data_IF_127189940834
#
_entry.id   IF_127189940834
#
_cell.length_a   1.000
_cell.length_b   1.000
_cell.length_c   1.000
_cell.angle_alpha   90.00
_cell.angle_beta   90.00
_cell.angle_gamma   90.00
#
_symmetry.space_group_name_H-M   'P 1'
#
loop_
_entity.id
_entity.type
_entity.pdbx_description
1 polymer ?
#
# COMPACT_ATOMS: atom_id res chain seq x y z
N UNK A 1 2.09 3.48 3.77
CA UNK A 1 2.51 2.83 3.49
C UNK A 1 3.34 3.43 2.06
N UNK A 2 2.37 3.09 1.14
CA UNK A 2 2.42 3.30 -0.47
C UNK A 2 3.33 5.14 -0.52
N UNK A 3 2.66 6.45 -0.26
CA UNK A 3 2.98 7.19 -0.51
C UNK A 3 4.70 7.31 0.32
N UNK A 4 4.87 6.70 1.41
CA UNK A 4 6.32 7.12 1.79
C UNK A 4 7.46 5.94 1.08
N UNK A 5 7.29 4.80 0.62
CA UNK A 5 7.84 4.54 -0.31
C UNK A 5 7.84 5.03 -1.82
N UNK A 6 6.77 5.21 -2.18
CA UNK A 6 6.85 6.23 -3.72
C UNK A 6 7.80 7.18 -3.15
N UNK A 7 7.75 7.67 -2.15
CA UNK A 7 8.54 8.87 -2.11
C UNK A 7 10.10 8.62 -1.67
N UNK A 8 10.49 7.45 -1.64
CA UNK A 8 12.11 6.81 -1.74
C UNK A 8 12.57 5.77 -2.48
N UNK A 9 11.73 5.29 -3.32
CA UNK A 9 12.33 4.19 -4.15
C UNK A 9 11.32 4.90 -5.53
N UNK A 10 10.59 5.92 -5.44
CA UNK A 10 10.37 6.56 -6.74
C UNK A 10 8.53 5.87 -7.17
N UNK A 11 7.88 6.95 -7.89
CA UNK A 11 6.20 6.73 -8.35
C UNK A 11 5.64 5.56 -9.09
N UNK A 12 6.89 5.02 -9.79
CA UNK A 12 6.88 4.34 -11.00
C UNK A 12 7.69 3.14 -10.74
N UNK A 13 8.20 2.51 -9.43
CA UNK A 13 9.39 1.26 -8.95
C UNK A 13 8.25 0.17 -9.20
N UNK A 14 8.56 -0.70 -10.14
CA UNK A 14 7.81 -2.12 -10.16
C UNK A 14 8.56 -3.01 -9.09
N UNK A 15 7.41 -3.61 -8.34
CA UNK A 15 8.79 -5.02 -7.49
C UNK A 15 7.18 -6.44 -7.91
N UNK A 16 8.75 -7.21 -7.46
CA UNK A 16 7.61 -8.61 -6.91
C UNK A 16 7.21 -8.82 -5.49
N UNK A 17 5.95 -9.24 -5.02
CA UNK A 17 6.07 -9.43 -3.90
C UNK A 17 6.33 -10.57 -3.58
N UNK A 18 7.12 -11.11 -3.20
CA UNK A 18 7.59 -12.46 -2.41
C UNK A 18 7.20 -12.57 -0.82
N UNK A 19 6.55 -11.95 -0.29
CA UNK A 19 6.03 -12.13 1.04
C UNK A 19 5.04 -13.22 1.76
N UNK A 20 4.83 -13.82 1.00
CA UNK A 20 3.93 -14.83 1.27
C UNK A 20 4.07 -16.23 0.97
N UNK A 21 5.42 -16.57 0.53
CA UNK A 21 5.80 -17.53 -0.72
C UNK A 21 6.06 -18.65 0.54
N UNK A 22 6.11 -18.36 2.10
CA UNK A 22 6.54 -19.48 3.05
C UNK A 22 5.01 -20.27 3.12
N UNK A 23 4.58 -18.79 3.17
CA UNK A 23 2.45 -19.52 3.40
C UNK A 23 1.47 -20.30 2.35
N UNK A 24 2.76 -20.45 1.01
CA UNK A 24 2.27 -21.43 -0.10
C UNK A 24 1.92 -20.49 -1.48
N UNK A 25 1.81 -19.20 -0.84
CA UNK A 25 0.56 -18.23 -2.02
C UNK A 25 2.34 -18.20 -3.11
N UNK A 26 2.20 -17.77 -4.44
CA UNK A 26 2.50 -17.84 -5.45
C UNK A 26 3.35 -15.80 -5.45
N UNK A 27 4.54 -15.65 -5.82
CA UNK A 27 4.51 -13.97 -6.11
C UNK A 27 3.86 -13.43 -6.92
N UNK A 28 3.61 -12.24 -6.35
CA UNK A 28 2.65 -11.30 -7.20
C UNK A 28 3.31 -10.07 -7.66
N UNK A 29 2.81 -9.79 -8.95
CA UNK A 29 3.67 -8.48 -9.50
C UNK A 29 2.94 -7.04 -9.50
N UNK A 30 3.52 -6.03 -8.61
CA UNK A 30 2.93 -4.98 -9.08
C UNK A 30 4.04 -4.11 -9.74
N UNK A 31 2.94 -2.67 -10.68
CA UNK A 31 3.20 -1.94 -11.43
C UNK A 31 4.00 -0.46 -10.68
N UNK A 32 3.80 -0.52 -9.43
CA UNK A 32 3.84 0.25 -8.25
C UNK A 32 3.19 0.06 -6.75
N UNK A 33 4.10 1.15 -6.09
CA UNK A 33 3.36 0.71 -4.55
C UNK A 33 2.13 1.19 -4.20
N UNK A 34 1.34 2.18 -4.84
CA UNK A 34 -0.25 2.85 -4.98
C UNK A 34 -0.89 1.39 -5.19
N UNK A 35 -0.48 0.67 -6.58
CA UNK A 35 -1.29 -0.41 -7.14
C UNK A 35 -0.96 -1.40 -6.09
N UNK A 36 0.07 -1.90 -5.47
CA UNK A 36 -0.25 -2.98 -4.66
C UNK A 36 -0.89 -2.76 -3.48
N UNK A 37 -1.29 -1.45 -2.72
CA UNK A 37 -2.17 -0.88 -1.66
C UNK A 37 -3.70 -0.74 -2.21
N UNK A 38 -4.00 -0.66 -3.79
CA UNK A 38 -5.06 -0.45 -4.02
C UNK A 38 -5.70 -1.56 -4.31
N UNK A 39 -5.15 -2.74 -4.62
CA UNK A 39 -5.34 -4.10 -4.50
C UNK A 39 -5.66 -4.77 -3.01
N UNK A 40 -5.22 -4.44 -1.94
CA UNK A 40 -4.79 -4.67 -0.49
C UNK A 40 -5.81 -4.07 -0.12
N UNK A 41 -6.14 -2.78 -0.41
CA UNK A 41 -7.68 -2.44 0.21
C UNK A 41 -8.77 -3.43 -0.24
N UNK A 42 -8.78 -3.69 -1.46
CA UNK A 42 -10.03 -3.93 -2.24
C UNK A 42 -10.10 -5.37 -1.61
N UNK A 43 -8.67 -6.08 -1.36
CA UNK A 43 -8.72 -7.04 -1.22
C UNK A 43 -10.08 -7.49 0.43
N UNK A 44 -10.26 -6.42 0.97
CA UNK A 44 -10.71 -6.49 2.77
C UNK A 44 -12.39 -6.63 2.10
N UNK A 45 -12.94 -5.88 1.08
CA UNK A 45 -13.59 -6.17 0.58
C UNK A 45 -13.86 -7.64 0.04
N UNK A 46 -13.43 -7.95 -0.67
CA UNK A 46 -13.70 -9.86 -1.79
C UNK A 46 -13.42 -10.44 -0.26
N UNK A 47 -12.91 -10.62 1.20
CA UNK A 47 -12.66 -10.82 2.56
C UNK A 47 -14.42 -10.67 2.88
N UNK A 48 -14.81 -10.14 2.93
CA UNK A 48 -16.13 -9.81 3.21
C UNK A 48 -16.32 -8.98 4.70
N UNK A 49 -14.87 -8.52 4.80
CA UNK A 49 -14.64 -7.91 6.06
C UNK A 49 -14.73 -6.86 6.58
N UNK A 50 -14.65 -5.95 5.74
CA UNK A 50 -15.21 -4.44 5.49
C UNK A 50 -15.84 -3.48 4.69
N UNK A 51 -16.65 -2.83 5.09
CA UNK A 51 -17.82 -2.40 4.18
C UNK A 51 -16.65 -1.40 3.26
N UNK A 52 -17.37 -1.37 2.09
CA UNK A 52 -16.80 -0.41 0.91
C UNK A 52 -16.42 1.10 1.65
N UNK A 53 -17.52 2.12 2.11
CA UNK A 53 -17.44 3.05 2.19
C UNK A 53 -15.87 3.24 3.78
N UNK A 54 -15.78 2.17 3.77
CA UNK A 54 -14.03 2.28 4.96
C UNK A 54 -12.86 1.94 4.29
N UNK A 55 -13.30 1.23 3.22
CA UNK A 55 -12.22 1.18 2.17
C UNK A 55 -11.72 2.27 1.64
N UNK A 56 -12.83 3.12 0.84
CA UNK A 56 -12.55 4.37 -0.06
C UNK A 56 -12.42 5.38 0.97
N UNK A 57 -12.82 5.46 2.60
CA UNK A 57 -12.76 6.44 3.33
C UNK A 57 -10.99 6.75 4.55
N UNK A 58 -10.78 5.43 4.12
CA UNK A 58 -8.91 4.95 4.86
C UNK A 58 -7.89 5.22 3.78
N UNK A 59 -8.30 5.23 2.23
CA UNK A 59 -7.60 5.33 1.31
C UNK A 59 -6.42 6.95 1.81
N UNK A 60 -7.46 7.62 1.64
CA UNK A 60 -6.91 9.39 1.84
C UNK A 60 -6.41 9.56 3.21
N UNK A 61 -7.25 8.47 4.17
CA UNK A 61 -6.55 8.92 5.29
C UNK A 61 -5.18 8.58 5.65
N UNK A 62 -5.00 7.22 5.04
CA UNK A 62 -3.71 6.80 4.69
C UNK A 62 -3.18 7.59 4.12
N UNK A 63 -3.57 8.58 3.36
CA UNK A 63 -2.42 9.53 2.85
C UNK A 63 -1.82 10.88 3.27
N UNK A 64 -3.05 11.05 4.52
CA UNK A 64 -2.95 12.01 5.21
C UNK A 64 -1.92 11.86 6.41
N UNK A 65 -1.48 10.71 6.77
CA UNK A 65 -1.01 9.92 7.62
C UNK A 65 0.75 9.80 7.31
N UNK A 66 0.68 10.06 5.75
CA UNK A 66 1.65 9.60 5.54
C UNK A 66 2.31 10.98 4.75
N UNK A 67 1.77 12.27 4.57
CA UNK A 67 2.32 13.32 4.36
C UNK A 67 2.62 13.87 5.72
N UNK A 68 1.97 13.77 7.08
CA UNK A 68 2.45 14.18 8.41
C UNK A 68 3.72 13.23 8.73
N UNK A 69 4.44 11.97 8.50
CA UNK A 69 5.11 11.37 8.30
C UNK A 69 6.27 12.33 7.74
N UNK A 70 6.11 12.42 6.58
CA UNK A 70 6.91 12.83 5.39
C UNK A 70 7.21 14.40 5.86
N UNK A 71 6.14 14.83 6.40
CA UNK A 71 6.83 16.69 6.43
C UNK A 71 7.95 16.26 8.00
N UNK A 72 8.27 15.33 8.97
CA UNK A 72 9.20 15.38 9.79
C UNK A 72 10.55 15.24 9.25
N UNK A 73 11.49 16.13 9.62
CA UNK A 73 12.65 16.15 9.47
C UNK A 73 13.54 14.92 10.50
N UNK A 74 13.36 13.78 9.53
CA UNK A 74 14.14 12.68 10.08
C UNK A 74 15.88 13.51 9.59
N UNK A 75 16.41 12.82 10.17
CA UNK A 75 17.93 13.05 10.18
C UNK A 75 18.60 11.78 9.11
N UNK A 76 18.55 11.84 7.85
CA UNK A 76 19.28 10.85 7.03
C UNK A 76 20.45 10.17 7.51
#
# INVERSE_FOLDING_TARGET
AAAVLEREFGTNTAFVDNTHNDRGWGPRTFKNFKAAADEAAASRLYAGIHYRFAIEGGKPQGQCAAQAVLALRFKR
#
